data_IF_900009931589
#
_entry.id   IF_900009931589
#
_cell.length_a   1.000
_cell.length_b   1.000
_cell.length_c   1.000
_cell.angle_alpha   90.00
_cell.angle_beta   90.00
_cell.angle_gamma   90.00
#
_symmetry.space_group_name_H-M   'P 1'
#
loop_
_entity.id
_entity.type
_entity.pdbx_description
1 polymer ?
#
# COMPACT_ATOMS: atom_id res chain seq x y z
N UNK A 1 -28.34 -18.26 -3.44
CA UNK A 1 -28.03 -18.18 -2.29
C UNK A 1 -27.78 -19.71 -1.61
N UNK A 2 -27.79 -20.99 -2.32
CA UNK A 2 -27.09 -22.08 -2.46
C UNK A 2 -25.93 -21.70 -1.83
N UNK A 3 -24.90 -21.38 -2.76
CA UNK A 3 -23.37 -21.28 -2.60
C UNK A 3 -22.71 -20.40 -1.30
N UNK A 4 -23.63 -19.50 -0.82
CA UNK A 4 -23.10 -18.67 0.63
C UNK A 4 -23.24 -19.51 1.55
N UNK A 5 -24.45 -20.68 1.74
CA UNK A 5 -24.46 -21.63 3.17
C UNK A 5 -23.31 -22.87 2.88
N UNK A 6 -22.81 -23.09 1.39
CA UNK A 6 -21.73 -24.31 1.20
C UNK A 6 -20.83 -23.89 1.31
N UNK A 7 -20.24 -22.70 1.25
CA UNK A 7 -18.93 -22.40 1.58
C UNK A 7 -18.87 -21.88 3.28
N UNK A 8 -19.58 -21.45 3.92
CA UNK A 8 -20.05 -21.36 5.20
C UNK A 8 -19.97 -22.66 5.86
N UNK A 9 -20.45 -23.73 5.58
CA UNK A 9 -20.72 -25.32 6.24
C UNK A 9 -19.07 -25.78 5.95
N UNK A 10 -18.47 -25.22 4.80
CA UNK A 10 -17.07 -26.20 4.91
C UNK A 10 -15.99 -25.44 5.11
N UNK A 11 -16.03 -24.12 5.89
CA UNK A 11 -15.22 -23.56 6.76
C UNK A 11 -15.41 -24.04 8.18
N UNK A 12 -17.15 -24.28 8.74
CA UNK A 12 -16.97 -24.67 9.91
C UNK A 12 -16.77 -26.29 10.15
N UNK A 13 -16.81 -27.47 9.16
CA UNK A 13 -16.25 -28.22 9.15
C UNK A 13 -14.27 -28.03 9.16
N UNK A 14 -13.53 -27.16 8.21
CA UNK A 14 -12.43 -26.96 8.59
C UNK A 14 -12.06 -26.71 10.04
N UNK A 15 -12.48 -25.79 10.61
CA UNK A 15 -12.27 -25.26 11.85
C UNK A 15 -12.12 -26.43 12.86
N UNK A 16 -13.00 -27.08 12.82
CA UNK A 16 -12.88 -28.47 13.36
C UNK A 16 -11.68 -29.45 13.42
N UNK A 17 -10.50 -29.70 12.19
CA UNK A 17 -9.68 -30.43 11.75
C UNK A 17 -8.73 -30.04 12.46
N UNK A 18 -8.24 -28.51 13.05
CA UNK A 18 -6.78 -28.02 13.26
C UNK A 18 -5.86 -27.94 12.46
N UNK A 19 -6.49 -27.91 10.97
CA UNK A 19 -5.80 -27.75 9.72
C UNK A 19 -5.55 -26.50 9.14
N UNK A 20 -4.58 -25.84 9.67
CA UNK A 20 -4.07 -24.42 8.81
C UNK A 20 -3.73 -24.82 7.43
N UNK A 21 -3.76 -25.43 7.02
CA UNK A 21 -3.77 -26.54 5.31
C UNK A 21 -5.48 -25.76 4.83
N UNK A 22 -6.41 -25.90 5.85
CA UNK A 22 -7.68 -25.36 5.34
C UNK A 22 -8.13 -24.10 4.60
N UNK A 23 -7.35 -22.83 5.17
CA UNK A 23 -7.42 -21.75 4.94
C UNK A 23 -6.94 -21.29 3.87
N UNK A 24 -5.94 -21.78 3.15
CA UNK A 24 -5.10 -21.56 1.95
C UNK A 24 -5.46 -22.14 1.15
N UNK A 25 -6.28 -23.69 1.75
CA UNK A 25 -7.01 -24.09 0.67
C UNK A 25 -8.59 -23.60 -0.16
N UNK A 26 -9.39 -23.06 0.70
CA UNK A 26 -10.41 -22.21 1.09
C UNK A 26 -9.94 -20.90 0.18
N UNK A 27 -9.20 -20.36 0.14
CA UNK A 27 -8.61 -19.04 -0.75
C UNK A 27 -8.14 -19.65 -2.49
N UNK A 28 -7.67 -20.37 -2.08
CA UNK A 28 -7.29 -20.99 -3.67
C UNK A 28 -8.33 -21.45 -4.43
N UNK A 29 -9.70 -22.43 -3.62
CA UNK A 29 -11.08 -22.44 -4.18
C UNK A 29 -11.71 -21.35 -4.47
N UNK A 30 -11.50 -20.76 -3.68
CA UNK A 30 -12.56 -19.10 -3.75
C UNK A 30 -12.15 -18.64 -4.99
N UNK A 31 -10.69 -18.16 -5.12
CA UNK A 31 -9.99 -17.80 -6.41
C UNK A 31 -10.50 -18.95 -7.66
N UNK A 32 -10.43 -19.72 -8.06
CA UNK A 32 -10.67 -21.04 -8.54
C UNK A 32 -11.88 -20.81 -9.05
N UNK A 33 -13.20 -20.92 -7.96
CA UNK A 33 -14.30 -20.85 -8.25
C UNK A 33 -15.19 -19.46 -8.63
N UNK A 34 -13.88 -18.64 -8.76
CA UNK A 34 -14.55 -16.60 -8.77
C UNK A 34 -15.20 -16.47 -7.69
N UNK A 35 -14.82 -17.37 -6.32
CA UNK A 35 -16.00 -16.54 -5.14
C UNK A 35 -15.36 -15.55 -4.95
N UNK A 36 -16.20 -14.52 -4.10
CA UNK A 36 -15.66 -13.06 -4.10
C UNK A 36 -15.96 -13.22 -2.23
N UNK A 37 -16.21 -13.92 -1.57
CA UNK A 37 -16.43 -13.01 0.10
C UNK A 37 -15.96 -14.56 0.72
N UNK A 38 -14.97 -14.73 1.16
CA UNK A 38 -14.64 -15.68 2.20
C UNK A 38 -14.79 -14.71 3.62
N UNK A 39 -15.38 -15.44 4.40
CA UNK A 39 -16.01 -14.92 5.63
C UNK A 39 -14.99 -16.49 6.69
N UNK A 40 -14.04 -15.77 7.37
CA UNK A 40 -13.70 -16.03 8.74
C UNK A 40 -14.30 -16.44 9.76
N UNK A 41 -15.06 -17.51 10.63
CA UNK A 41 -15.36 -17.56 11.46
C UNK A 41 -14.70 -17.09 12.91
N UNK A 42 -15.52 -17.38 13.72
CA UNK A 42 -14.73 -16.33 15.18
C UNK A 42 -14.09 -17.58 15.89
N UNK A 43 -13.06 -17.13 16.34
CA UNK A 43 -11.92 -17.31 17.39
C UNK A 43 -10.48 -17.51 16.61
N UNK A 44 -9.36 -18.08 17.03
CA UNK A 44 -7.92 -17.89 16.71
C UNK A 44 -7.29 -18.57 15.83
N UNK A 45 -6.98 -18.42 14.71
CA UNK A 45 -6.10 -19.45 14.15
C UNK A 45 -5.08 -19.29 13.52
N UNK A 46 -4.30 -20.09 13.96
CA UNK A 46 -2.76 -20.01 13.85
C UNK A 46 -2.04 -20.23 12.84
N UNK A 47 -1.42 -19.47 12.32
CA UNK A 47 -0.58 -19.54 10.23
C UNK A 47 0.93 -19.59 10.95
N UNK A 48 1.18 -20.79 10.40
CA UNK A 48 2.73 -21.51 10.25
C UNK A 48 3.37 -21.16 9.22
N UNK A 49 2.44 -21.17 7.81
CA UNK A 49 2.87 -21.25 6.54
C UNK A 49 1.70 -19.71 5.99
N UNK A 50 2.83 -18.59 4.87
CA UNK A 50 2.34 -17.63 4.57
C UNK A 50 0.95 -17.83 3.89
N UNK A 51 0.06 -17.18 3.83
CA UNK A 51 -1.05 -16.84 3.34
C UNK A 51 -0.91 -16.05 1.89
N UNK A 52 -1.77 -17.17 0.98
CA UNK A 52 -0.61 -16.41 -0.74
C UNK A 52 -2.79 -16.08 -1.01
N UNK A 53 -2.73 -14.39 -1.92
CA UNK A 53 -3.74 -14.38 -2.63
C UNK A 53 -2.99 -13.41 -3.39
N UNK A 54 -2.85 -14.68 -4.50
CA UNK A 54 -2.46 -14.77 -5.70
C UNK A 54 -3.45 -14.00 -6.86
N UNK A 55 -3.21 -13.01 -7.60
CA UNK A 55 -3.79 -12.77 -8.81
C UNK A 55 -5.60 -12.35 -8.91
N UNK A 56 -5.85 -12.32 -7.75
CA UNK A 56 -7.69 -12.47 -7.62
C UNK A 56 -7.83 -10.99 -7.49
N UNK A 57 -9.38 -11.29 -8.71
CA UNK A 57 -10.38 -10.11 -8.57
C UNK A 57 -11.44 -10.13 -7.81
N UNK A 58 -11.66 -9.07 -6.94
CA UNK A 58 -12.60 -8.40 -6.29
C UNK A 58 -13.20 -9.71 -5.15
N UNK A 59 -11.63 -10.45 -4.74
CA UNK A 59 -11.85 -11.07 -3.48
C UNK A 59 -12.44 -10.46 -2.09
N UNK A 60 -12.64 -10.72 -1.62
CA UNK A 60 -13.13 -10.30 -0.05
C UNK A 60 -12.62 -11.44 0.97
N UNK A 61 -11.83 -10.77 2.14
CA UNK A 61 -11.63 -12.16 3.21
C UNK A 61 -12.03 -11.06 4.24
N UNK A 62 -12.91 -11.57 5.19
CA UNK A 62 -13.88 -10.93 6.06
C UNK A 62 -14.01 -11.90 7.30
N UNK A 63 -13.39 -11.30 7.91
CA UNK A 63 -13.72 -11.92 9.82
C UNK A 63 -15.47 -11.57 9.78
N UNK A 64 -15.89 -12.34 10.55
CA UNK A 64 -17.24 -12.33 11.51
C UNK A 64 -17.57 -10.74 12.52
N UNK A 65 -16.36 -11.14 12.82
CA UNK A 65 -16.26 -9.87 14.21
C UNK A 65 -14.64 -9.53 14.04
N UNK A 66 -14.36 -8.21 14.42
CA UNK A 66 -13.11 -7.71 13.84
C UNK A 66 -12.21 -7.98 15.40
N UNK A 67 -13.00 -8.00 16.86
CA UNK A 67 -12.19 -8.24 17.71
C UNK A 67 -12.14 -9.60 18.15
N UNK A 68 -13.09 -10.66 17.29
CA UNK A 68 -13.15 -12.26 17.86
C UNK A 68 -12.75 -13.41 17.03
N UNK A 69 -12.62 -12.71 15.42
CA UNK A 69 -11.28 -13.37 14.28
C UNK A 69 -10.09 -12.76 14.28
N UNK A 70 -8.99 -13.39 14.44
CA UNK A 70 -7.60 -13.52 14.99
C UNK A 70 -6.64 -14.10 14.37
N UNK A 71 -6.53 -13.63 13.57
CA UNK A 71 -4.75 -15.00 12.82
C UNK A 71 -3.66 -14.39 13.10
N UNK A 72 -3.35 -15.88 13.65
CA UNK A 72 -1.85 -15.75 14.75
C UNK A 72 -0.80 -16.11 13.79
N UNK A 73 -0.05 -15.31 13.48
CA UNK A 73 0.95 -15.58 12.73
C UNK A 73 2.21 -16.91 14.24
N UNK A 74 2.58 -18.31 13.52
CA UNK A 74 3.67 -18.32 13.69
C UNK A 74 4.94 -18.08 14.19
N UNK A 75 5.63 -18.63 15.45
CA UNK A 75 6.97 -18.22 15.41
C UNK A 75 7.93 -18.51 14.06
N UNK A 76 8.02 -19.32 13.50
CA UNK A 76 8.51 -19.82 11.96
C UNK A 76 8.52 -18.91 10.60
N UNK A 77 7.45 -17.90 10.74
CA UNK A 77 6.92 -16.76 10.12
C UNK A 77 7.88 -15.65 11.02
N UNK A 78 8.97 -15.18 11.40
CA UNK A 78 9.02 -14.17 12.16
C UNK A 78 10.24 -13.29 11.10
N UNK A 79 10.29 -14.16 9.78
CA UNK A 79 11.51 -13.13 8.56
C UNK A 79 10.80 -12.98 7.41
N UNK A 80 9.40 -13.65 7.51
CA UNK A 80 8.18 -13.71 6.13
C UNK A 80 7.13 -13.11 6.49
N UNK A 81 6.07 -13.02 5.60
CA UNK A 81 4.88 -12.42 5.59
C UNK A 81 3.77 -13.29 6.18
N UNK A 82 3.05 -12.65 6.91
CA UNK A 82 1.59 -13.90 7.35
C UNK A 82 1.02 -13.84 6.37
N UNK A 83 0.58 -12.70 5.43
CA UNK A 83 -0.55 -12.88 4.45
C UNK A 83 0.01 -12.30 3.55
N UNK A 84 0.21 -12.55 2.32
CA UNK A 84 0.90 -11.85 0.68
C UNK A 84 -0.55 -11.31 -0.14
N UNK A 85 -0.78 -10.50 -0.39
CA UNK A 85 -1.46 -10.11 -1.54
C UNK A 85 -0.25 -9.87 -2.98
N UNK A 86 -0.63 -10.82 -3.76
CA UNK A 86 0.16 -10.54 -4.81
C UNK A 86 -0.55 -10.53 -6.28
N UNK A 87 -0.30 -9.56 -6.74
CA UNK A 87 -1.07 -8.89 -7.98
C UNK A 87 -2.17 -9.47 -7.63
N UNK A 88 -3.23 -9.12 -8.95
CA UNK A 88 -4.73 -8.82 -8.90
C UNK A 88 -5.59 -7.82 -8.49
N UNK A 89 -6.64 -7.61 -8.36
CA UNK A 89 -7.45 -6.19 -8.37
C UNK A 89 -8.61 -6.43 -7.51
N UNK A 90 -9.02 -5.23 -7.01
CA UNK A 90 -9.96 -4.99 -5.96
C UNK A 90 -10.33 -6.25 -4.93
N UNK A 91 -9.35 -6.89 -4.61
CA UNK A 91 -9.11 -7.75 -3.22
C UNK A 91 -8.73 -7.06 -1.98
N UNK A 92 -9.80 -7.30 -0.83
CA UNK A 92 -10.26 -6.71 0.16
C UNK A 92 -10.04 -7.06 1.15
N UNK A 93 -9.34 -6.83 2.52
CA UNK A 93 -9.47 -7.48 3.86
C UNK A 93 -10.51 -6.46 4.78
N UNK A 94 -11.23 -7.58 5.39
CA UNK A 94 -12.13 -6.68 6.14
C UNK A 94 -12.18 -7.62 7.40
N UNK A 95 -12.28 -6.64 9.15
CA UNK A 95 -12.49 -7.05 10.13
C UNK A 95 -11.86 -8.55 10.46
N UNK A 96 -10.81 -8.30 10.06
CA UNK A 96 -9.86 -9.05 10.87
C UNK A 96 -8.18 -8.53 12.03
N UNK A 97 -8.62 -9.63 12.94
CA UNK A 97 -7.43 -9.18 14.04
C UNK A 97 -5.62 -9.99 13.23
N UNK A 98 -4.93 -9.30 12.91
CA UNK A 98 -3.32 -9.67 12.77
C UNK A 98 -2.50 -9.59 13.83
N UNK A 99 -1.92 -10.66 14.67
CA UNK A 99 -1.02 -10.74 15.41
C UNK A 99 0.05 -11.67 15.27
N UNK A 100 0.90 -10.73 15.59
CA UNK A 100 2.87 -11.28 15.33
C UNK A 100 3.12 -11.38 16.49
N UNK A 101 4.98 -11.88 16.59
CA UNK A 101 5.35 -11.69 17.69
C UNK A 101 6.56 -10.58 17.67
N UNK A 102 6.77 -10.34 18.90
CA UNK A 102 7.67 -8.82 19.15
C UNK A 102 9.47 -9.36 18.45
N UNK A 103 9.85 -10.56 18.39
CA UNK A 103 10.74 -11.03 17.70
C UNK A 103 10.89 -11.36 16.35
N UNK A 104 9.45 -11.48 15.45
CA UNK A 104 9.57 -11.04 14.03
C UNK A 104 9.68 -9.56 13.39
N UNK A 105 10.32 -9.70 12.11
CA UNK A 105 10.75 -8.78 11.58
C UNK A 105 10.41 -8.79 10.05
N UNK A 106 9.68 -9.49 9.94
CA UNK A 106 8.62 -9.91 7.86
C UNK A 106 7.61 -8.80 8.64
N UNK A 107 6.42 -8.29 7.36
CA UNK A 107 5.39 -7.78 7.82
C UNK A 107 4.10 -8.50 8.41
N UNK A 108 3.12 -8.32 9.01
CA UNK A 108 1.88 -9.44 9.14
C UNK A 108 1.14 -9.30 7.77
N UNK A 109 0.79 -8.17 7.06
CA UNK A 109 0.74 -8.18 5.56
C UNK A 109 1.59 -7.50 4.70
N UNK A 110 1.68 -8.46 3.32
CA UNK A 110 2.33 -7.54 2.41
C UNK A 110 1.44 -7.40 1.01
N UNK A 111 1.44 -6.51 0.24
CA UNK A 111 0.52 -6.14 -0.81
C UNK A 111 1.37 -5.83 -2.17
N UNK A 112 2.01 -6.36 -2.42
CA UNK A 112 2.92 -6.47 -3.85
C UNK A 112 2.24 -6.39 -4.86
N UNK A 113 2.39 -5.31 -5.92
CA UNK A 113 1.90 -5.65 -7.53
C UNK A 113 0.22 -5.36 -7.64
N UNK A 114 -0.31 -5.36 -6.25
CA UNK A 114 -1.82 -4.79 -6.68
C UNK A 114 -2.39 -4.04 -6.82
N UNK A 115 -3.43 -4.23 -8.31
CA UNK A 115 -4.49 -2.71 -8.14
C UNK A 115 -5.78 -2.63 -7.14
N UNK A 116 -6.00 -1.63 -6.61
CA UNK A 116 -6.90 -1.05 -5.58
C UNK A 116 -7.71 -2.14 -4.60
N UNK A 117 -6.29 -2.95 -4.20
CA UNK A 117 -6.40 -3.37 -3.01
C UNK A 117 -7.06 -2.58 -1.69
N UNK A 118 -7.85 -3.12 -0.80
CA UNK A 118 -8.68 -2.49 0.58
C UNK A 118 -8.38 -2.90 1.63
N UNK A 119 -7.61 -2.37 2.52
CA UNK A 119 -7.63 -3.19 3.66
C UNK A 119 -8.16 -1.86 4.80
N UNK A 120 -9.22 -2.84 5.53
CA UNK A 120 -10.23 -1.53 6.45
C UNK A 120 -10.93 -2.59 7.76
N UNK A 121 -11.03 -1.68 8.34
CA UNK A 121 -11.96 -2.19 9.71
C UNK A 121 -10.56 -3.27 10.37
N UNK A 122 -9.26 -3.06 10.46
CA UNK A 122 -8.82 -4.66 10.61
C UNK A 122 -7.36 -4.28 11.61
N UNK A 123 -6.99 -5.26 12.48
CA UNK A 123 -6.40 -4.96 13.84
C UNK A 123 -4.84 -5.26 13.65
N UNK A 124 -4.08 -4.76 13.83
CA UNK A 124 -2.59 -4.79 13.67
C UNK A 124 -1.66 -4.70 14.79
N UNK A 125 -1.04 -6.02 15.46
CA UNK A 125 -0.79 -5.94 16.96
C UNK A 125 0.02 -6.84 17.33
N UNK A 126 1.12 -6.37 18.40
CA UNK A 126 2.24 -7.31 18.82
C UNK A 126 2.86 -8.01 17.65
N UNK A 127 3.95 -7.12 17.33
CA UNK A 127 4.81 -7.68 16.19
C UNK A 127 6.10 -6.60 16.26
N UNK A 128 7.29 -6.93 15.98
CA UNK A 128 8.68 -6.81 16.13
C UNK A 128 8.88 -6.33 14.66
N UNK A 129 8.22 -5.94 13.61
CA UNK A 129 8.25 -5.74 12.22
C UNK A 129 7.15 -4.91 11.34
N UNK A 130 6.77 -4.59 10.42
CA UNK A 130 5.80 -3.70 9.95
C UNK A 130 4.45 -4.55 9.93
N UNK A 131 3.28 -3.71 10.48
CA UNK A 131 2.39 -3.95 10.78
C UNK A 131 1.74 -4.55 8.86
N UNK A 132 1.58 -3.37 7.96
CA UNK A 132 1.18 -3.25 6.85
C UNK A 132 2.84 -3.01 6.01
N UNK A 133 2.77 -3.59 4.64
CA UNK A 133 4.05 -3.13 3.88
C UNK A 133 2.83 -3.47 2.35
N UNK A 134 2.85 -2.32 1.74
CA UNK A 134 3.28 -1.56 0.16
C UNK A 134 3.87 -1.38 -0.56
N UNK A 135 4.22 -2.45 -1.93
CA UNK A 135 5.31 -2.39 -2.82
C UNK A 135 4.80 -2.48 -4.37
N UNK A 136 5.26 -1.59 -4.60
CA UNK A 136 4.71 -1.85 -6.00
C UNK A 136 3.02 -1.80 -6.26
N UNK A 137 2.47 -0.80 -5.84
CA UNK A 137 1.01 -1.40 -5.81
C UNK A 137 0.14 0.14 -6.21
N UNK A 138 -0.94 -0.18 -6.77
CA UNK A 138 -1.68 1.38 -6.96
C UNK A 138 -3.19 0.94 -6.48
N UNK A 139 -3.37 2.65 -6.06
CA UNK A 139 -4.57 2.89 -5.47
C UNK A 139 -5.32 1.79 -4.46
N UNK A 140 -4.02 1.54 -3.83
CA UNK A 140 -4.38 0.98 -2.70
C UNK A 140 -4.79 1.57 -1.59
N UNK A 141 -5.55 1.32 -0.41
CA UNK A 141 -6.39 2.10 0.54
C UNK A 141 -6.16 1.27 1.77
N UNK A 142 -5.84 1.84 2.56
CA UNK A 142 -5.59 1.40 4.54
C UNK A 142 -6.68 2.18 4.74
N UNK A 143 -7.55 2.27 5.10
CA UNK A 143 -8.33 3.01 6.03
C UNK A 143 -9.31 2.30 7.53
N UNK A 144 -9.53 3.18 8.39
CA UNK A 144 -10.22 2.81 9.49
C UNK A 144 -9.63 1.55 10.38
N UNK A 145 -8.34 1.46 10.21
CA UNK A 145 -7.69 0.73 11.03
C UNK A 145 -7.12 0.85 12.02
N UNK A 146 -6.75 -0.07 13.21
CA UNK A 146 -6.39 0.07 14.21
C UNK A 146 -4.83 -0.91 14.36
N UNK A 147 -3.46 -0.11 14.34
CA UNK A 147 -1.98 -0.74 14.25
C UNK A 147 -1.72 -0.43 15.50
N UNK A 148 -1.07 -1.45 15.89
CA UNK A 148 -0.13 -1.04 17.56
C UNK A 148 0.68 -2.14 17.87
N UNK A 149 1.83 -1.47 19.18
CA UNK A 149 2.61 -2.34 19.26
C UNK A 149 3.63 -2.77 17.86
N UNK A 150 3.84 -1.96 16.94
CA UNK A 150 4.79 -1.96 15.87
C UNK A 150 5.97 -1.55 16.24
N UNK A 151 6.71 -2.50 14.91
CA UNK A 151 8.05 -1.49 14.88
C UNK A 151 7.62 -0.60 14.02
N UNK A 152 7.19 -0.87 12.83
CA UNK A 152 6.43 0.32 11.89
C UNK A 152 5.14 -0.43 11.43
N UNK A 153 4.31 0.78 11.72
CA UNK A 153 2.65 0.61 11.35
C UNK A 153 2.41 0.28 10.07
N UNK A 154 2.78 1.36 9.12
CA UNK A 154 2.42 1.09 7.47
C UNK A 154 3.82 1.64 6.64
N UNK A 155 4.47 1.04 5.83
CA UNK A 155 5.43 0.69 5.11
C UNK A 155 5.20 1.40 3.82
N UNK A 156 5.17 2.31 3.23
CA UNK A 156 5.06 2.21 1.60
C UNK A 156 6.38 2.62 0.67
N UNK A 157 6.24 1.50 0.34
CA UNK A 157 7.70 1.88 -0.50
C UNK A 157 7.80 0.91 -1.93
N UNK A 158 8.54 0.83 -3.06
CA UNK A 158 8.54 0.69 -3.64
C UNK A 158 8.08 2.01 -4.91
N UNK A 159 7.62 1.58 -6.13
CA UNK A 159 6.84 2.44 -7.16
C UNK A 159 5.46 2.06 -7.16
N UNK A 160 5.31 2.43 -5.59
CA UNK A 160 3.95 2.54 -5.32
C UNK A 160 3.15 3.98 -5.55
N UNK A 161 1.97 3.91 -6.02
CA UNK A 161 1.37 5.43 -6.61
C UNK A 161 -0.14 5.22 -6.06
N UNK A 162 -0.48 6.59 -5.86
CA UNK A 162 -1.98 6.49 -5.52
C UNK A 162 -2.60 6.13 -4.54
N UNK A 163 -1.78 5.42 -3.89
CA UNK A 163 -1.71 5.20 -2.12
C UNK A 163 -2.58 5.78 -1.29
N UNK A 164 -3.36 5.48 -0.31
CA UNK A 164 -4.80 6.57 0.41
C UNK A 164 -4.50 5.72 1.71
N UNK A 165 -3.66 6.06 2.93
CA UNK A 165 -3.63 6.24 4.31
C UNK A 165 -4.57 7.31 5.41
N UNK A 166 -5.77 6.54 5.14
CA UNK A 166 -6.90 7.66 5.73
C UNK A 166 -7.70 6.93 7.21
N UNK A 167 -7.53 8.08 8.04
CA UNK A 167 -8.88 7.25 9.06
C UNK A 167 -8.43 6.24 9.72
N UNK A 168 -6.76 5.86 10.22
CA UNK A 168 -5.72 4.50 10.99
C UNK A 168 -5.74 5.33 12.01
N UNK A 169 -5.98 4.39 13.03
CA UNK A 169 -5.31 5.07 14.90
C UNK A 169 -4.26 4.00 14.73
N UNK A 170 -2.84 4.97 14.77
CA UNK A 170 -1.30 3.85 14.99
C UNK A 170 -1.10 4.55 16.50
N UNK A 171 -0.81 3.31 17.45
CA UNK A 171 -0.58 3.75 18.55
C UNK A 171 0.63 3.38 19.08
N UNK A 172 1.88 3.25 19.28
CA UNK A 172 2.70 2.53 20.45
C UNK A 172 3.97 1.81 19.39
N UNK A 173 4.23 2.74 17.99
CA UNK A 173 4.80 2.28 17.29
C UNK A 173 6.29 3.23 16.82
N UNK A 174 7.22 2.37 16.52
CA UNK A 174 8.62 2.85 17.00
C UNK A 174 8.18 3.45 15.81
N UNK A 175 8.07 3.53 14.19
CA UNK A 175 7.87 4.06 13.12
C UNK A 175 5.87 3.99 13.25
N UNK A 176 5.57 5.36 12.85
CA UNK A 176 3.80 5.34 12.59
C UNK A 176 3.62 4.87 11.11
N UNK A 177 3.89 5.70 10.15
CA UNK A 177 4.65 5.48 8.96
C UNK A 177 5.45 6.16 7.96
N UNK A 178 5.95 4.97 6.76
CA UNK A 178 7.04 5.22 6.44
C UNK A 178 6.49 5.53 4.81
N UNK A 179 7.23 6.17 4.39
CA UNK A 179 6.98 6.49 2.90
C UNK A 179 8.67 6.45 1.93
N UNK A 180 8.35 5.48 1.16
CA UNK A 180 9.69 5.31 0.45
C UNK A 180 9.63 6.47 -0.57
N UNK A 181 10.91 6.75 -1.17
CA UNK A 181 11.32 7.56 -2.50
C UNK A 181 10.44 7.61 -3.70
N UNK A 182 10.13 6.59 -4.17
CA UNK A 182 9.22 5.89 -5.15
C UNK A 182 7.72 6.17 -5.20
N UNK A 183 7.37 5.94 -4.01
CA UNK A 183 5.91 6.34 -3.68
C UNK A 183 5.01 7.72 -4.31
N UNK A 184 4.22 7.67 -5.08
CA UNK A 184 3.78 8.82 -5.62
C UNK A 184 2.42 9.22 -5.70
N UNK A 185 2.13 9.80 -5.48
CA UNK A 185 0.58 10.78 -5.25
C UNK A 185 0.31 10.47 -3.78
N UNK A 186 0.59 9.68 -2.83
CA UNK A 186 0.00 9.13 -1.19
C UNK A 186 -0.50 10.49 -0.59
N UNK A 187 -1.82 9.77 -0.27
CA UNK A 187 -2.96 10.85 0.57
C UNK A 187 -2.50 10.14 2.10
N UNK A 188 -2.24 11.13 3.09
CA UNK A 188 -2.04 10.48 4.36
C UNK A 188 -3.17 11.61 4.81
N UNK A 189 -4.42 10.97 5.23
CA UNK A 189 -5.53 11.89 5.97
C UNK A 189 -5.90 11.46 7.49
N UNK A 190 -6.48 12.56 7.90
CA UNK A 190 -7.39 11.86 9.51
C UNK A 190 -6.79 10.60 9.94
N UNK A 191 -5.34 10.12 10.04
CA UNK A 191 -4.83 9.25 10.67
C UNK A 191 -4.48 9.73 12.38
N UNK A 192 -4.91 9.05 13.08
CA UNK A 192 -4.07 9.35 15.07
C UNK A 192 -2.97 8.56 14.66
N UNK A 193 -1.94 9.44 14.80
CA UNK A 193 -0.82 8.36 15.40
C UNK A 193 -0.31 9.23 16.76
N UNK A 194 -0.51 7.78 17.49
CA UNK A 194 -0.44 8.08 19.32
C UNK A 194 0.79 8.05 19.93
N UNK A 195 1.84 8.29 20.50
CA UNK A 195 2.86 7.94 20.96
C UNK A 195 4.05 7.17 20.01
N UNK A 196 4.03 7.18 19.05
CA UNK A 196 4.91 6.17 18.16
C UNK A 196 6.09 7.37 18.62
N UNK A 197 7.44 6.68 18.29
CA UNK A 197 8.71 7.31 18.45
C UNK A 197 8.74 8.16 17.35
N UNK A 198 8.46 7.68 15.78
CA UNK A 198 8.67 8.52 14.93
C UNK A 198 7.24 8.70 14.06
N UNK A 199 6.23 9.10 14.03
CA UNK A 199 5.00 9.67 13.51
C UNK A 199 4.96 9.03 12.18
N UNK A 200 5.62 10.30 11.11
CA UNK A 200 5.57 9.99 9.82
C UNK A 200 7.23 9.89 9.57
N UNK A 201 8.05 9.02 9.42
CA UNK A 201 9.40 8.78 8.43
C UNK A 201 8.89 9.35 7.00
N UNK A 202 9.26 10.41 6.49
CA UNK A 202 9.60 10.78 4.99
C UNK A 202 10.57 9.96 4.29
N UNK A 203 11.04 9.86 2.81
CA UNK A 203 11.54 9.43 2.06
C UNK A 203 12.72 9.60 2.49
N UNK A 204 13.41 8.67 2.81
CA UNK A 204 15.17 8.87 3.02
C UNK A 204 15.60 8.61 1.76
N UNK A 205 15.67 10.49 1.32
CA UNK A 205 16.49 10.17 0.28
C UNK A 205 17.62 9.35 -0.19
N UNK A 206 17.42 8.66 -1.17
CA UNK A 206 19.05 7.47 -1.70
C UNK A 206 20.03 8.11 -1.38
N UNK A 207 20.49 8.05 -0.91
CA UNK A 207 22.15 8.23 -0.31
C UNK A 207 22.63 8.41 -1.73
N UNK A 208 22.85 9.38 -2.42
CA UNK A 208 23.32 9.24 -4.00
C UNK A 208 24.47 7.79 -3.95
N UNK A 209 24.87 7.04 -4.51
CA UNK A 209 24.99 6.11 -4.81
C UNK A 209 27.19 6.41 -4.65
N UNK A 210 27.96 6.36 -3.64
CA UNK A 210 29.19 6.43 -2.97
C UNK A 210 29.85 6.12 -4.36
N UNK A 211 29.28 5.45 -5.11
CA UNK A 211 30.42 4.75 -6.09
C UNK A 211 29.47 5.44 -7.33
N UNK A 212 28.72 6.26 -7.66
CA UNK A 212 28.53 7.12 -8.83
C UNK A 212 28.84 8.46 -8.70
N UNK A 213 30.29 8.78 -7.77
CA UNK A 213 30.50 9.99 -7.67
C UNK A 213 32.20 9.55 -8.93
N UNK A 214 31.63 9.55 -10.17
CA UNK A 214 32.38 9.61 -11.53
C UNK A 214 33.63 9.84 -10.73
N UNK A 215 35.58 9.34 -10.84
CA UNK A 215 36.64 9.56 -10.37
C UNK A 215 36.84 11.18 -11.25
N UNK A 216 37.48 11.71 -10.63
CA UNK A 216 37.82 13.03 -11.08
C UNK A 216 38.37 12.75 -12.53
N UNK A 217 38.37 13.36 -13.54
CA UNK A 217 38.48 13.11 -14.83
C UNK A 217 40.24 13.25 -15.30
N UNK A 218 41.29 12.24 -15.44
CA UNK A 218 42.36 12.03 -15.49
C UNK A 218 42.74 13.24 -15.91
N UNK A 219 44.15 13.58 -15.56
CA UNK A 219 44.75 15.20 -16.28
C UNK A 219 45.08 14.36 -18.00
N UNK A 220 44.62 13.20 -18.67
CA UNK A 220 45.02 12.93 -19.78
C UNK A 220 43.71 13.34 -20.56
N UNK A 221 42.46 13.11 -19.90
CA UNK A 221 41.15 13.77 -19.95
C UNK A 221 40.93 14.83 -20.43
N UNK A 222 41.65 15.87 -19.20
CA UNK A 222 41.77 16.95 -19.44
C UNK A 222 42.26 17.50 -20.49
N UNK A 223 43.00 16.94 -21.15
CA UNK A 223 43.65 17.19 -22.40
C UNK A 223 43.10 17.33 -23.36
N UNK A 224 42.55 16.02 -23.60
CA UNK A 224 41.37 16.12 -25.04
C UNK A 224 40.69 16.62 -24.97
N UNK A 225 39.91 17.53 -24.24
CA UNK A 225 39.49 19.14 -25.11
C UNK A 225 40.26 20.47 -24.61
N UNK A 226 39.99 20.71 -25.79
CA UNK A 226 40.34 22.03 -26.07
C UNK A 226 39.29 22.91 -25.20
N UNK A 227 40.00 24.09 -24.72
CA UNK A 227 39.29 24.87 -23.40
C UNK A 227 38.11 25.46 -25.18
N UNK A 228 36.64 25.93 -24.58
CA UNK A 228 35.86 25.94 -25.74
C UNK A 228 36.76 27.80 -26.06
N UNK A 229 36.76 27.54 -27.26
CA UNK A 229 36.76 29.19 -27.92
C UNK A 229 35.88 30.21 -27.63
N UNK A 230 36.39 31.04 -27.03
CA UNK A 230 35.57 32.27 -27.20
C UNK A 230 35.30 32.84 -28.26
N UNK A 231 34.28 32.54 -28.87
CA UNK A 231 33.32 32.84 -30.16
C UNK A 231 32.78 34.14 -29.77
N UNK A 232 33.02 35.69 -30.26
CA UNK A 232 32.36 36.37 -29.78
C UNK A 232 30.89 36.80 -30.62
N UNK A 233 29.84 37.26 -30.07
CA UNK A 233 28.94 38.22 -30.63
C UNK A 233 28.82 37.81 -32.06
N UNK A 234 27.27 37.82 -31.68
CA UNK A 234 26.43 38.11 -33.14
C UNK A 234 25.13 38.51 -32.63
N UNK A 235 24.47 39.43 -32.55
CA UNK A 235 23.50 40.04 -33.04
C UNK A 235 22.22 38.83 -34.39
N UNK A 236 21.41 38.62 -34.00
CA UNK A 236 20.26 39.23 -34.36
C UNK A 236 18.74 37.98 -34.38
N UNK A 237 17.83 38.67 -34.39
CA UNK A 237 16.56 38.50 -34.37
C UNK A 237 15.66 37.33 -35.42
N UNK A 238 15.40 35.94 -35.18
CA UNK A 238 14.97 35.45 -35.84
C UNK A 238 13.25 35.65 -35.69
N UNK A 239 12.48 35.89 -36.72
CA UNK A 239 11.47 36.51 -37.10
C UNK A 239 10.83 35.21 -37.64
N UNK A 240 9.66 34.75 -37.56
CA UNK A 240 8.93 33.76 -38.67
C UNK A 240 8.51 34.42 -39.45
N UNK A 241 8.22 33.51 -40.21
CA UNK A 241 8.15 33.85 -42.03
C UNK A 241 6.12 34.04 -42.46
N UNK A 242 5.83 34.16 -41.59
CA UNK A 242 4.62 34.66 -41.35
C UNK A 242 3.96 36.19 -41.03
N UNK A 243 4.85 36.79 -40.18
CA UNK A 243 4.55 38.02 -39.77
C UNK A 243 3.34 38.37 -39.57
N UNK A 244 2.99 37.32 -38.62
CA UNK A 244 1.42 37.87 -37.32
C UNK A 244 2.00 37.23 -36.24
N UNK A 245 1.63 38.64 -35.51
CA UNK A 245 1.35 38.89 -34.19
C UNK A 245 1.08 37.99 -33.17
N UNK A 246 1.41 36.50 -32.31
CA UNK A 246 1.03 35.72 -31.96
C UNK A 246 -0.55 36.18 -30.57
N UNK A 247 -1.46 36.25 -31.22
CA UNK A 247 -2.31 36.79 -30.35
C UNK A 247 -3.07 36.20 -29.32
N UNK A 248 -2.59 36.86 -27.91
CA UNK A 248 -2.72 35.60 -27.05
C UNK A 248 -4.68 34.90 -26.97
N UNK A 249 -5.08 34.08 -26.71
CA UNK A 249 -6.11 33.65 -26.91
C UNK A 249 -7.26 34.79 -25.70
N UNK A 250 -7.79 34.79 -25.70
CA UNK A 250 -8.88 35.68 -24.08
C UNK A 250 -9.00 34.27 -23.57
N UNK A 251 -9.17 34.85 -22.19
CA UNK A 251 -9.55 33.96 -21.43
C UNK A 251 -10.71 33.16 -21.30
N UNK A 252 -11.19 32.54 -20.77
CA UNK A 252 -12.31 31.80 -20.80
C UNK A 252 -13.15 32.49 -19.81
N UNK A 253 -14.19 33.35 -20.93
CA UNK A 253 -15.63 34.24 -20.07
C UNK A 253 -16.57 32.84 -19.61
N UNK A 254 -16.68 32.83 -18.34
CA UNK A 254 -17.93 32.02 -18.00
C UNK A 254 -17.49 30.56 -17.22
N UNK A 255 -17.56 30.72 -16.09
CA UNK A 255 -18.05 29.52 -14.66
C UNK A 255 -19.85 29.44 -14.84
N UNK A 256 -20.41 28.76 -14.80
CA UNK A 256 -21.62 28.44 -14.67
C UNK A 256 -21.94 28.75 -13.44
N UNK A 257 -22.99 29.59 -13.07
CA UNK A 257 -23.65 30.56 -11.22
C UNK A 257 -24.26 28.72 -10.73
N UNK A 258 -23.68 28.82 -9.51
CA UNK A 258 -24.30 27.54 -8.69
C UNK A 258 -25.80 27.47 -8.66
N UNK A 259 -26.78 26.53 -8.95
CA UNK A 259 -28.39 26.45 -8.84
C UNK A 259 -28.45 26.22 -7.23
N UNK A 260 -29.45 26.68 -6.87
CA UNK A 260 -29.74 26.73 -5.42
C UNK A 260 -30.62 25.47 -5.27
N UNK A 261 -29.69 24.74 -4.07
CA UNK A 261 -30.02 23.64 -3.36
C UNK A 261 -31.27 23.45 -3.23
N UNK A 262 -32.56 22.71 -3.65
CA UNK A 262 -33.52 22.70 -2.94
C UNK A 262 -33.88 21.74 -1.59
N UNK A 263 -34.46 22.48 -0.24
CA UNK A 263 -34.15 21.55 0.75
C UNK A 263 -34.68 20.24 1.06
N UNK A 264 -34.72 19.37 1.64
CA UNK A 264 -35.44 18.34 1.97
C UNK A 264 -36.63 18.43 2.70
N UNK A 265 -37.61 17.88 2.18
CA UNK A 265 -38.80 17.58 2.85
C UNK A 265 -38.76 16.73 3.90
N UNK A 266 -39.39 17.12 5.00
CA UNK A 266 -39.39 15.98 6.55
C UNK A 266 -40.55 15.36 6.32
#
# INVERSE_FOLDING_TARGET
MTYRLLALLHLLALAASGAESGLQTAIREAIADGTRDIVLPLGSMTVREPLIIDAAQELRLIGQDAENVALIAHPDLANRPMLVLRGGSGVRLERITFRGHAAATGPLVEIEGSDRAVITRCFFETHGGPGLRITDSTATQVRENSLRDLDLGVDLTGSTADATVENNHLARCRVGLQIGSDTRNGNLRGNELRHCATAIQPPTAALPDANAIEPPPTEAQRLKHPAPGSNGSATDPARDATGKTLEHPPPPTGAPKPQPETPPQR
#
